data_IF_516109902634
#
_entry.id   IF_516109902634
#
_cell.length_a   1.000
_cell.length_b   1.000
_cell.length_c   1.000
_cell.angle_alpha   90.00
_cell.angle_beta   90.00
_cell.angle_gamma   90.00
#
_symmetry.space_group_name_H-M   'P 1'
#
loop_
_entity.id
_entity.type
_entity.pdbx_description
1 polymer ?
#
# COMPACT_ATOMS: atom_id res chain seq x y z
N UNK A 1 -0.88 -20.05 -21.98
CA UNK A 1 -1.80 -21.05 -21.69
C UNK A 1 -3.10 -20.93 -21.83
N UNK A 2 -4.02 -21.98 -21.89
CA UNK A 2 -5.40 -21.94 -22.22
C UNK A 2 -5.91 -21.54 -20.53
N UNK A 3 -7.09 -21.14 -20.11
CA UNK A 3 -7.49 -21.15 -18.61
C UNK A 3 -7.14 -22.52 -17.53
N UNK A 4 -6.17 -21.71 -16.40
CA UNK A 4 -5.74 -22.83 -15.31
C UNK A 4 -6.66 -23.98 -15.02
N UNK A 5 -8.24 -23.13 -15.04
CA UNK A 5 -9.07 -24.10 -14.23
C UNK A 5 -10.68 -23.51 -14.78
N UNK A 6 -11.26 -24.86 -15.51
CA UNK A 6 -12.83 -23.79 -16.05
C UNK A 6 -13.08 -23.09 -15.54
N UNK A 7 -13.20 -22.66 -14.10
CA UNK A 7 -13.82 -21.22 -13.68
C UNK A 7 -13.18 -20.39 -14.07
N UNK A 8 -12.40 -20.02 -14.21
CA UNK A 8 -11.71 -19.20 -14.96
C UNK A 8 -12.39 -19.01 -16.67
N UNK A 9 -12.22 -20.31 -17.60
CA UNK A 9 -12.84 -19.97 -18.54
C UNK A 9 -14.31 -19.47 -18.49
N UNK A 10 -15.25 -20.10 -17.59
CA UNK A 10 -16.13 -19.89 -17.42
C UNK A 10 -16.70 -18.21 -17.26
N UNK A 11 -15.72 -17.77 -15.78
CA UNK A 11 -15.69 -16.37 -15.84
C UNK A 11 -15.46 -15.55 -16.86
N UNK A 12 -14.56 -15.74 -17.90
CA UNK A 12 -14.60 -14.63 -19.02
C UNK A 12 -15.95 -14.52 -20.39
N UNK A 13 -16.31 -16.34 -20.49
CA UNK A 13 -17.32 -16.58 -21.29
C UNK A 13 -18.68 -15.72 -20.56
N UNK A 14 -19.12 -16.15 -18.99
CA UNK A 14 -20.47 -14.91 -18.39
C UNK A 14 -20.35 -13.59 -18.27
N UNK A 15 -18.64 -12.77 -18.05
CA UNK A 15 -18.31 -11.80 -18.24
C UNK A 15 -18.55 -10.74 -19.92
N UNK A 16 -18.83 -11.86 -20.72
CA UNK A 16 -18.40 -11.39 -22.30
C UNK A 16 -17.27 -10.95 -22.99
N UNK A 17 -15.91 -11.01 -21.93
CA UNK A 17 -15.02 -10.72 -21.28
C UNK A 17 -14.42 -10.86 -23.12
N UNK A 18 -14.75 -12.45 -23.25
CA UNK A 18 -13.84 -12.78 -25.01
C UNK A 18 -14.66 -12.99 -25.62
N UNK A 19 -14.69 -12.99 -27.01
CA UNK A 19 -15.71 -13.38 -28.26
C UNK A 19 -15.91 -15.41 -27.78
N UNK A 20 -17.20 -15.36 -28.46
CA UNK A 20 -17.59 -16.74 -28.26
C UNK A 20 -16.98 -17.85 -29.08
N UNK A 21 -16.48 -19.17 -27.95
CA UNK A 21 -15.46 -19.66 -28.27
C UNK A 21 -13.79 -19.60 -27.89
N UNK A 22 -13.45 -18.23 -27.41
CA UNK A 22 -12.28 -18.02 -26.94
C UNK A 22 -12.29 -18.29 -25.91
N UNK A 23 -11.07 -19.02 -25.21
CA UNK A 23 -10.48 -19.25 -23.81
C UNK A 23 -9.60 -17.93 -23.45
N UNK A 24 -9.08 -17.63 -24.19
CA UNK A 24 -8.17 -16.55 -24.17
C UNK A 24 -6.40 -17.29 -23.53
N UNK A 25 -5.17 -16.25 -23.87
CA UNK A 25 -4.08 -17.23 -23.47
C UNK A 25 -3.62 -16.58 -21.64
N UNK A 26 -4.17 -17.15 -20.78
CA UNK A 26 -3.54 -16.96 -19.42
C UNK A 26 -1.88 -16.76 -19.44
N UNK A 27 -1.45 -16.33 -18.35
CA UNK A 27 0.04 -15.64 -17.97
C UNK A 27 0.11 -15.46 -16.73
N UNK A 28 0.66 -16.42 -15.92
CA UNK A 28 0.55 -16.47 -14.29
C UNK A 28 1.67 -14.93 -13.73
N UNK A 29 1.22 -14.24 -13.01
CA UNK A 29 2.15 -13.13 -12.74
C UNK A 29 2.43 -13.65 -11.47
N UNK A 30 3.93 -13.23 -11.01
CA UNK A 30 4.39 -13.35 -9.70
C UNK A 30 4.35 -12.10 -8.92
N UNK A 31 4.24 -12.34 -7.66
CA UNK A 31 4.24 -11.23 -6.35
C UNK A 31 3.15 -11.19 -5.57
N UNK A 32 2.16 -11.72 -6.13
CA UNK A 32 1.10 -11.54 -5.40
C UNK A 32 1.12 -12.69 -4.36
N UNK A 33 0.54 -12.33 -2.82
CA UNK A 33 0.48 -13.34 -1.64
C UNK A 33 -0.50 -14.01 -1.43
N UNK A 34 -1.17 -12.73 -1.43
CA UNK A 34 -2.81 -12.88 -1.27
C UNK A 34 -3.77 -13.28 -2.50
N UNK A 35 -3.30 -12.93 -3.55
CA UNK A 35 -4.16 -13.56 -4.97
C UNK A 35 -3.05 -14.33 -5.89
N UNK A 36 -3.94 -15.21 -6.63
CA UNK A 36 -3.40 -15.30 -7.95
C UNK A 36 -4.10 -14.01 -9.17
N UNK A 37 -2.64 -13.98 -9.62
CA UNK A 37 -3.09 -12.87 -10.68
C UNK A 37 -2.87 -13.53 -12.20
N UNK A 38 -2.97 -13.35 -13.22
CA UNK A 38 -3.20 -13.50 -14.95
C UNK A 38 -3.04 -12.54 -15.27
N UNK A 39 -2.13 -12.27 -16.36
CA UNK A 39 -2.29 -11.67 -17.82
C UNK A 39 -3.33 -12.39 -18.64
N UNK A 40 -4.32 -11.85 -19.05
CA UNK A 40 -5.00 -12.92 -20.16
C UNK A 40 -5.36 -12.01 -21.26
N UNK A 41 -4.71 -12.60 -22.56
CA UNK A 41 -4.57 -11.92 -23.75
C UNK A 41 -5.75 -12.43 -25.02
N UNK A 42 -6.75 -11.52 -24.88
CA UNK A 42 -7.79 -12.21 -25.86
C UNK A 42 -8.23 -11.06 -27.10
N UNK A 43 -8.34 -11.43 -28.00
CA UNK A 43 -9.21 -11.03 -29.25
C UNK A 43 -8.91 -9.57 -29.69
N UNK A 44 -7.18 -9.23 -29.12
CA UNK A 44 -6.22 -7.85 -30.05
C UNK A 44 -6.16 -7.15 -28.23
N UNK A 45 -6.88 -7.55 -27.41
CA UNK A 45 -5.96 -6.78 -25.78
C UNK A 45 -5.76 -7.71 -25.00
N UNK A 46 -5.24 -7.14 -23.56
CA UNK A 46 -4.88 -7.64 -22.50
C UNK A 46 -5.37 -6.99 -21.55
N UNK A 47 -6.10 -8.21 -20.51
CA UNK A 47 -6.77 -8.09 -19.37
C UNK A 47 -5.63 -8.61 -18.18
N UNK A 48 -6.23 -7.50 -17.36
CA UNK A 48 -5.68 -8.66 -15.70
C UNK A 48 -6.58 -9.19 -15.04
N UNK A 49 -6.38 -10.29 -14.75
CA UNK A 49 -6.98 -11.20 -14.04
C UNK A 49 -6.86 -11.44 -12.41
N UNK A 50 -7.57 -11.17 -11.57
CA UNK A 50 -6.84 -11.07 -10.31
C UNK A 50 -8.16 -12.43 -9.31
N UNK A 51 -7.78 -13.01 -9.04
CA UNK A 51 -8.50 -14.09 -7.51
C UNK A 51 -7.92 -13.52 -6.32
N UNK A 52 -8.75 -13.70 -5.06
CA UNK A 52 -8.46 -13.77 -4.16
C UNK A 52 -8.25 -14.97 -3.49
N UNK A 53 -7.40 -15.69 -2.63
CA UNK A 53 -6.71 -16.96 -1.80
C UNK A 53 -7.25 -16.93 -0.57
N UNK A 54 -7.78 -17.95 0.16
CA UNK A 54 -8.36 -17.91 1.33
C UNK A 54 -7.10 -17.87 2.59
N UNK A 55 -6.13 -18.72 1.60
CA UNK A 55 -4.40 -18.77 2.01
C UNK A 55 -3.82 -18.28 1.61
N UNK A 56 -2.98 -17.01 2.21
CA UNK A 56 -1.53 -16.28 1.53
C UNK A 56 -0.66 -17.30 1.12
N UNK A 57 0.06 -17.11 0.33
CA UNK A 57 1.26 -17.85 -0.53
C UNK A 57 2.72 -17.45 0.71
N UNK A 58 2.80 -17.56 1.83
CA UNK A 58 3.70 -17.01 2.27
C UNK A 58 3.89 -18.37 3.41
N UNK A 59 5.51 -18.77 4.03
CA UNK A 59 5.58 -19.56 4.89
C UNK A 59 4.97 -19.86 6.56
N UNK A 60 4.61 -18.82 6.76
CA UNK A 60 3.53 -18.82 7.70
C UNK A 60 2.40 -18.91 7.63
N UNK A 61 1.84 -19.82 8.46
CA UNK A 61 -0.16 -19.64 8.04
C UNK A 61 -0.36 -18.08 8.64
N UNK A 62 -1.03 -17.90 7.10
CA UNK A 62 -1.60 -16.64 7.37
C UNK A 62 -3.21 -16.41 6.53
N UNK A 63 -4.43 -16.75 6.67
CA UNK A 63 -5.31 -16.70 6.37
C UNK A 63 -6.26 -15.46 6.23
N UNK A 64 -6.67 -15.08 5.01
CA UNK A 64 -7.48 -13.78 4.94
C UNK A 64 -8.87 -13.72 4.48
N UNK A 65 -10.08 -13.12 5.09
CA UNK A 65 -11.32 -12.98 4.39
C UNK A 65 -11.10 -13.04 3.07
N UNK A 66 -11.90 -13.43 1.86
CA UNK A 66 -12.02 -13.52 0.63
C UNK A 66 -12.71 -12.10 0.00
N UNK A 67 -13.92 -11.46 0.58
CA UNK A 67 -14.13 -10.41 0.63
C UNK A 67 -13.56 -9.39 0.29
N UNK A 68 -12.20 -9.86 0.65
CA UNK A 68 -11.32 -8.53 0.66
C UNK A 68 -11.34 -7.92 -0.79
N UNK A 69 -11.54 -9.00 -1.97
CA UNK A 69 -11.11 -8.52 -3.28
C UNK A 69 -12.67 -8.03 -3.81
N UNK A 70 -13.29 -7.80 -2.81
CA UNK A 70 -14.54 -6.90 -3.27
C UNK A 70 -14.64 -5.65 -3.32
N UNK A 71 -13.84 -5.80 -2.09
CA UNK A 71 -13.60 -3.71 -1.19
C UNK A 71 -12.60 -3.75 -1.93
N UNK A 72 -11.30 -4.11 -2.98
CA UNK A 72 -10.20 -3.78 -3.10
C UNK A 72 -11.77 -3.30 -4.99
N UNK A 73 -12.24 -4.38 -5.64
CA UNK A 73 -13.10 -3.70 -6.49
C UNK A 73 -13.54 -2.06 -6.49
N UNK A 74 -14.43 -2.58 -5.20
CA UNK A 74 -15.24 -1.19 -5.01
C UNK A 74 -14.00 0.15 -4.54
N UNK A 75 -13.13 0.24 -3.94
CA UNK A 75 -12.19 1.02 -4.11
C UNK A 75 -11.59 1.73 -5.17
N UNK A 76 -11.48 0.37 -6.32
CA UNK A 76 -11.28 0.88 -7.79
C UNK A 76 -11.99 1.82 -8.65
N UNK A 77 -13.47 1.04 -7.97
CA UNK A 77 -14.85 2.22 -8.73
C UNK A 77 -14.64 3.38 -8.17
N UNK A 78 -14.67 3.73 -6.91
CA UNK A 78 -14.12 5.02 -6.44
C UNK A 78 -13.34 6.25 -6.30
N UNK A 79 -12.08 5.33 -6.68
CA UNK A 79 -10.77 5.91 -7.05
C UNK A 79 -10.80 6.02 -8.30
N UNK A 80 -11.68 5.43 -9.61
CA UNK A 80 -11.50 5.77 -10.68
C UNK A 80 -12.22 6.75 -11.04
N UNK A 81 -13.52 7.25 -10.37
CA UNK A 81 -14.13 8.48 -10.35
C UNK A 81 -13.53 9.41 -10.25
N UNK A 82 -12.38 9.32 -8.66
CA UNK A 82 -11.84 10.53 -8.46
C UNK A 82 -10.67 11.13 -9.61
N UNK A 83 -9.82 9.93 -10.04
CA UNK A 83 -8.38 10.04 -10.46
C UNK A 83 -8.54 9.16 -11.60
N UNK A 84 -9.14 9.22 -12.70
CA UNK A 84 -9.16 8.38 -13.80
C UNK A 84 -7.71 8.31 -14.16
N UNK A 85 -7.15 6.99 -14.46
CA UNK A 85 -6.58 6.86 -14.83
C UNK A 85 -4.70 6.43 -13.88
N UNK A 86 -5.38 6.77 -12.75
CA UNK A 86 -4.37 6.64 -11.61
C UNK A 86 -4.92 5.46 -11.01
N UNK A 87 -5.68 4.60 -10.94
CA UNK A 87 -6.09 3.04 -10.54
C UNK A 87 -6.11 2.08 -12.11
N UNK A 88 -6.12 1.24 -11.79
CA UNK A 88 -6.44 -0.23 -13.19
C UNK A 88 -8.10 0.41 -13.10
N UNK A 89 -8.55 0.64 -14.47
CA UNK A 89 -9.86 0.53 -14.33
C UNK A 89 -10.71 -0.57 -14.91
N UNK A 90 -11.99 -0.93 -13.44
CA UNK A 90 -12.33 -2.27 -13.31
C UNK A 90 -13.55 -2.34 -14.81
N UNK A 91 -12.88 -3.91 -15.11
CA UNK A 91 -14.24 -4.32 -16.45
C UNK A 91 -15.17 -5.46 -15.71
N UNK A 92 -15.08 -6.21 -15.04
CA UNK A 92 -15.94 -7.03 -14.65
C UNK A 92 -15.51 -7.66 -13.47
N UNK A 93 -16.71 -8.00 -12.38
CA UNK A 93 -16.41 -8.92 -11.61
C UNK A 93 -17.30 -10.27 -11.36
N UNK A 94 -16.99 -11.29 -10.61
CA UNK A 94 -17.52 -12.06 -9.55
C UNK A 94 -17.11 -12.13 -8.46
N UNK A 95 -17.95 -11.61 -7.32
CA UNK A 95 -17.66 -11.74 -6.25
C UNK A 95 -17.89 -12.62 -5.68
N UNK A 96 -19.08 -13.77 -6.17
CA UNK A 96 -19.31 -15.01 -5.61
C UNK A 96 -17.98 -16.00 -5.67
N UNK A 97 -17.05 -15.60 -6.60
CA UNK A 97 -15.83 -16.69 -6.54
C UNK A 97 -14.71 -15.85 -6.20
N UNK A 98 -14.51 -14.37 -5.66
CA UNK A 98 -13.44 -13.76 -5.46
C UNK A 98 -13.10 -13.41 -6.80
N UNK A 99 -13.11 -12.92 -7.84
CA UNK A 99 -12.66 -12.60 -9.02
C UNK A 99 -12.93 -11.45 -9.54
N UNK A 100 -12.04 -10.48 -10.18
CA UNK A 100 -12.22 -9.70 -11.29
C UNK A 100 -11.37 -9.45 -12.26
N UNK A 101 -11.70 -8.67 -13.37
CA UNK A 101 -11.09 -8.44 -14.16
C UNK A 101 -10.74 -6.75 -14.45
N UNK A 102 -9.78 -6.25 -14.78
CA UNK A 102 -8.99 -4.78 -14.88
C UNK A 102 -8.36 -4.44 -15.92
N UNK A 103 -7.93 -3.42 -16.29
CA UNK A 103 -7.13 -2.78 -17.00
C UNK A 103 -5.54 -3.52 -17.38
N UNK A 104 -4.88 -4.27 -18.48
CA UNK A 104 -3.59 -4.53 -18.23
C UNK A 104 -2.96 -3.33 -18.25
N UNK A 105 -2.07 -3.25 -17.17
CA UNK A 105 -0.96 -1.64 -17.23
C UNK A 105 0.15 -2.76 -17.78
N UNK A 106 0.72 -2.61 -19.29
CA UNK A 106 2.04 -2.72 -19.71
C UNK A 106 3.52 -2.57 -18.89
N UNK A 107 4.14 -3.27 -18.61
CA UNK A 107 5.45 -3.25 -18.20
C UNK A 107 6.03 -2.16 -18.66
N UNK A 108 6.97 -2.08 -19.98
CA UNK A 108 7.23 -1.16 -20.95
C UNK A 108 6.93 0.20 -20.98
N UNK A 109 5.74 0.47 -20.32
CA UNK A 109 5.02 1.88 -20.04
C UNK A 109 4.71 1.96 -18.59
N UNK A 110 4.52 0.66 -18.19
CA UNK A 110 4.47 1.06 -16.56
C UNK A 110 5.31 0.54 -15.64
N UNK A 111 6.69 1.44 -14.72
CA UNK A 111 7.50 0.84 -14.07
C UNK A 111 7.21 0.57 -12.32
N UNK A 112 7.67 -0.29 -12.45
CA UNK A 112 7.29 -0.56 -10.66
C UNK A 112 8.38 0.50 -9.81
N UNK A 113 7.42 1.16 -8.90
CA UNK A 113 8.35 2.23 -8.46
C UNK A 113 9.07 1.81 -7.27
N UNK A 114 8.96 0.56 -6.37
CA UNK A 114 10.32 -0.29 -5.75
C UNK A 114 11.26 -0.53 -6.34
N UNK A 115 10.92 -1.12 -7.73
CA UNK A 115 12.09 -1.79 -8.18
C UNK A 115 13.28 -0.03 -8.71
N UNK A 116 12.41 1.10 -9.45
CA UNK A 116 12.95 1.89 -9.44
C UNK A 116 13.71 2.47 -8.09
N UNK A 117 13.16 2.47 -7.49
CA UNK A 117 13.71 3.51 -6.02
C UNK A 117 15.22 2.60 -5.59
N UNK A 118 14.80 0.78 -5.99
CA UNK A 118 16.00 0.20 -5.52
C UNK A 118 17.38 0.03 -6.13
N UNK A 119 16.74 0.65 -7.66
CA UNK A 119 18.23 1.09 -8.64
C UNK A 119 18.57 2.08 -8.69
N UNK A 120 18.39 3.08 -7.50
CA UNK A 120 18.77 4.06 -7.23
C UNK A 120 18.14 5.32 -8.30
N UNK A 121 17.07 5.10 -8.79
CA UNK A 121 16.23 5.73 -9.84
C UNK A 121 15.61 6.61 -8.89
N UNK A 122 15.46 7.17 -8.48
CA UNK A 122 15.19 8.07 -7.62
C UNK A 122 14.78 9.55 -8.50
N UNK A 123 13.08 10.06 -8.53
CA UNK A 123 13.04 11.27 -8.86
C UNK A 123 11.90 11.84 -7.56
N UNK A 124 12.18 12.94 -7.48
CA UNK A 124 11.44 13.67 -6.36
C UNK A 124 9.95 13.74 -7.11
N UNK A 125 9.69 13.88 -8.59
CA UNK A 125 8.56 14.41 -8.96
C UNK A 125 7.46 13.14 -8.87
N UNK A 126 8.33 12.06 -8.64
CA UNK A 126 7.06 10.95 -8.85
C UNK A 126 6.65 10.76 -7.30
N UNK A 127 7.62 11.29 -6.18
CA UNK A 127 6.99 11.22 -5.06
C UNK A 127 5.82 12.22 -4.76
N UNK A 128 6.21 13.10 -5.07
CA UNK A 128 5.10 14.66 -5.43
C UNK A 128 3.86 13.90 -5.92
N UNK A 129 4.00 13.53 -7.11
CA UNK A 129 2.61 12.62 -7.86
C UNK A 129 1.84 11.85 -6.62
N UNK A 130 2.62 10.79 -6.25
CA UNK A 130 2.20 10.03 -5.21
C UNK A 130 1.54 10.53 -4.03
N UNK A 131 1.88 11.82 -3.74
CA UNK A 131 2.01 12.18 -2.44
C UNK A 131 0.27 13.20 -2.69
N UNK A 132 0.11 14.08 -3.97
CA UNK A 132 -0.75 14.52 -4.54
C UNK A 132 -2.23 13.61 -4.85
N UNK A 133 -2.07 12.47 -5.64
CA UNK A 133 -2.78 11.73 -5.97
C UNK A 133 -3.41 11.11 -4.53
N UNK A 134 -2.48 10.55 -3.89
CA UNK A 134 -3.33 10.15 -2.12
C UNK A 134 -4.26 11.19 -1.80
N UNK A 135 -3.39 12.51 -1.28
CA UNK A 135 -4.27 13.44 -1.29
C UNK A 135 -5.53 14.02 -1.57
N UNK A 136 -5.85 13.52 -2.69
CA UNK A 136 -7.23 13.84 -3.83
C UNK A 136 -7.60 13.12 -3.49
N UNK A 137 -7.95 11.83 -3.61
CA UNK A 137 -9.02 10.57 -3.15
C UNK A 137 -9.12 11.10 -1.48
N UNK A 138 -7.98 11.21 -0.46
CA UNK A 138 -8.51 11.54 0.45
C UNK A 138 -9.50 12.74 0.56
N UNK A 139 -9.11 13.72 0.59
CA UNK A 139 -10.19 14.93 -0.05
C UNK A 139 -11.36 14.19 -0.39
N UNK A 140 -11.37 14.10 -1.45
CA UNK A 140 -13.01 13.56 -2.22
C UNK A 140 -13.38 12.88 -1.33
N UNK A 141 -12.85 12.12 -0.43
CA UNK A 141 -13.85 10.78 0.43
C UNK A 141 -13.98 11.40 1.57
N UNK A 142 -13.41 12.36 2.36
CA UNK A 142 -13.26 12.87 3.35
C UNK A 142 -15.01 13.01 3.87
N UNK A 143 -15.05 12.54 5.67
CA UNK A 143 -16.24 12.30 6.17
C UNK A 143 -17.43 12.14 5.58
N UNK A 144 -17.44 11.20 4.47
CA UNK A 144 -18.38 10.85 3.49
C UNK A 144 -19.26 9.57 3.93
N UNK A 145 -20.09 9.64 4.57
CA UNK A 145 -21.15 8.69 5.65
C UNK A 145 -21.84 7.20 4.28
N UNK A 146 -21.60 7.54 3.53
CA UNK A 146 -22.20 6.03 2.31
C UNK A 146 -20.55 5.36 2.17
N UNK A 147 -19.63 6.15 1.60
CA UNK A 147 -18.26 5.01 2.05
C UNK A 147 -17.85 4.91 3.22
N UNK A 148 -18.18 5.24 4.27
CA UNK A 148 -18.09 4.68 5.49
C UNK A 148 -18.75 3.48 6.01
N UNK A 149 -19.88 3.66 5.63
CA UNK A 149 -21.00 2.36 5.39
C UNK A 149 -20.37 1.20 4.38
N UNK A 150 -19.91 1.38 3.27
CA UNK A 150 -19.23 0.48 2.29
C UNK A 150 -17.87 -0.10 2.89
N UNK A 151 -17.18 0.82 3.30
CA UNK A 151 -16.09 0.48 3.89
C UNK A 151 -15.58 0.33 5.86
N UNK A 152 -17.01 -0.20 6.14
CA UNK A 152 -16.83 -0.78 7.80
C UNK A 152 -15.65 -1.57 7.59
N UNK A 153 -14.82 -1.81 6.80
CA UNK A 153 -13.94 -3.46 7.27
C UNK A 153 -12.88 -3.34 8.28
N UNK A 154 -13.10 -2.34 9.31
CA UNK A 154 -12.33 -2.97 10.49
C UNK A 154 -11.94 -4.10 10.86
N UNK A 155 -12.30 -5.26 10.78
CA UNK A 155 -11.91 -6.12 11.18
C UNK A 155 -11.00 -7.00 10.40
N UNK A 156 -10.89 -6.95 8.66
CA UNK A 156 -10.05 -6.94 7.71
C UNK A 156 -8.71 -5.91 8.19
N UNK A 157 -9.19 -4.89 7.87
CA UNK A 157 -8.09 -3.91 8.22
C UNK A 157 -6.83 -4.18 9.57
N UNK A 158 -8.05 -4.62 10.80
CA UNK A 158 -7.09 -5.06 11.52
C UNK A 158 -6.49 -6.18 11.62
N UNK A 159 -6.86 -7.28 11.23
CA UNK A 159 -6.45 -8.80 10.78
C UNK A 159 -4.91 -8.63 9.79
N UNK A 160 -5.10 -7.74 9.04
CA UNK A 160 -3.77 -7.31 7.64
C UNK A 160 -2.95 -6.28 8.02
N UNK A 161 -3.37 -5.51 8.70
CA UNK A 161 -2.66 -4.63 8.98
C UNK A 161 -2.59 -4.26 10.52
N UNK A 162 -2.96 -3.86 11.62
CA UNK A 162 -2.80 -3.36 12.77
C UNK A 162 -2.40 -4.52 13.39
N UNK A 163 -3.18 -5.79 13.16
CA UNK A 163 -2.39 -7.23 14.34
C UNK A 163 -0.84 -7.41 13.75
N UNK A 164 -0.50 -7.33 12.28
CA UNK A 164 1.24 -7.70 12.28
C UNK A 164 1.47 -6.79 12.08
N UNK A 165 1.43 -5.48 12.21
CA UNK A 165 2.32 -4.47 11.66
C UNK A 165 2.54 -3.53 13.56
N UNK A 166 1.65 -3.46 14.06
CA UNK A 166 1.71 -2.56 15.15
C UNK A 166 1.80 -3.99 16.53
N UNK A 167 0.53 -4.81 16.94
CA UNK A 167 0.41 -5.21 18.00
C UNK A 167 1.48 -6.42 17.84
N UNK A 168 1.93 -7.17 16.61
CA UNK A 168 3.07 -8.02 16.57
C UNK A 168 4.11 -7.74 16.84
N UNK A 169 4.59 -6.17 16.79
CA UNK A 169 5.52 -5.63 17.38
C UNK A 169 5.85 -5.00 18.40
N UNK A 170 4.82 -4.71 18.77
CA UNK A 170 4.66 -4.76 20.68
C UNK A 170 4.71 -6.09 21.46
N UNK A 171 4.65 -7.38 20.45
CA UNK A 171 4.75 -7.90 21.18
C UNK A 171 6.08 -8.63 21.45
N UNK A 172 7.16 -7.72 20.30
CA UNK A 172 8.27 -7.85 19.93
C UNK A 172 9.21 -7.45 20.65
N UNK A 173 8.73 -6.15 21.08
CA UNK A 173 9.30 -5.17 21.99
C UNK A 173 8.41 -4.40 23.15
N UNK A 174 8.63 -5.57 24.31
CA UNK A 174 7.72 -5.46 25.37
C UNK A 174 7.78 -4.11 26.17
N UNK A 175 8.74 -3.25 26.21
CA UNK A 175 9.18 -2.28 26.61
C UNK A 175 8.81 -1.08 25.67
N UNK A 176 8.30 -1.15 24.31
CA UNK A 176 7.57 -0.41 23.81
C UNK A 176 5.99 -0.48 23.65
N UNK A 177 5.57 -1.75 24.70
CA UNK A 177 4.51 -1.98 24.36
C UNK A 177 3.07 -0.99 23.95
N UNK A 178 3.36 -0.42 25.29
CA UNK A 178 2.07 1.14 25.60
C UNK A 178 2.16 1.77 24.87
N UNK A 179 2.86 2.49 24.19
CA UNK A 179 3.30 3.59 22.95
C UNK A 179 3.07 3.12 21.38
N UNK A 180 3.14 1.82 21.47
CA UNK A 180 2.38 0.82 20.72
C UNK A 180 1.33 0.66 20.14
N UNK A 181 1.07 0.45 21.40
CA UNK A 181 -1.05 -0.05 21.95
C UNK A 181 -1.66 1.21 21.46
N UNK A 182 -0.78 2.34 21.89
CA UNK A 182 -1.82 3.48 22.14
C UNK A 182 -2.00 4.60 20.64
N UNK A 183 -0.46 4.24 19.55
CA UNK A 183 -0.82 4.84 18.16
C UNK A 183 -1.81 3.71 17.37
N UNK A 184 -1.95 2.09 18.24
CA UNK A 184 -2.58 1.31 17.08
C UNK A 184 -3.87 1.42 17.70
N UNK A 185 -4.29 1.98 19.01
CA UNK A 185 -6.19 2.47 19.36
C UNK A 185 -6.50 3.71 18.77
N UNK A 186 -5.60 4.33 18.46
CA UNK A 186 -5.66 5.66 17.93
C UNK A 186 -5.85 5.60 16.18
N UNK A 187 -5.25 4.59 15.50
CA UNK A 187 -5.07 4.49 14.13
C UNK A 187 -6.73 3.66 14.02
N UNK A 188 -6.71 3.12 14.94
CA UNK A 188 -8.19 2.42 14.80
C UNK A 188 -9.31 2.98 15.28
N UNK A 189 -9.11 3.82 15.56
CA UNK A 189 -10.25 4.76 16.49
C UNK A 189 -10.72 5.74 15.43
N UNK A 190 -9.46 6.16 14.25
CA UNK A 190 -10.00 7.43 13.39
C UNK A 190 -10.69 6.96 12.34
N UNK A 191 -12.18 7.58 11.90
CA UNK A 191 -12.66 7.27 10.49
C UNK A 191 -12.93 8.60 9.97
N UNK A 192 -12.03 8.97 8.85
CA UNK A 192 -12.03 10.65 8.18
C UNK A 192 -12.58 10.32 6.70
N UNK A 193 -11.38 9.00 5.79
CA UNK A 193 -11.43 8.86 4.83
C UNK A 193 -11.37 7.38 4.09
N UNK A 194 -11.51 7.45 2.84
CA UNK A 194 -11.35 5.97 2.38
C UNK A 194 -10.02 5.74 1.82
N UNK A 195 -9.20 5.10 2.98
CA UNK A 195 -7.85 4.84 3.52
C UNK A 195 -7.66 3.55 1.95
N UNK A 196 -6.37 3.85 1.38
CA UNK A 196 -6.11 2.41 0.61
C UNK A 196 -5.80 1.31 1.45
N UNK A 197 -5.04 1.71 2.53
CA UNK A 197 -4.28 0.10 3.37
C UNK A 197 -3.24 0.09 2.92
N UNK A 198 -2.49 0.37 1.88
CA UNK A 198 -1.43 -0.45 1.10
C UNK A 198 -0.87 0.39 0.15
N UNK A 199 -0.45 1.78 0.46
CA UNK A 199 0.39 2.78 -0.14
C UNK A 199 1.51 2.54 -0.01
N UNK A 200 2.23 1.41 -1.06
CA UNK A 200 3.92 1.25 -0.52
C UNK A 200 4.21 1.24 -2.10
N UNK A 201 5.60 0.97 -2.16
CA UNK A 201 6.04 1.57 -4.00
C UNK A 201 6.26 -0.05 -4.27
N UNK A 202 5.28 -1.51 -3.51
CA UNK A 202 5.66 -2.30 -4.63
C UNK A 202 3.92 -2.60 -4.96
N UNK A 203 2.78 -1.41 -4.77
CA UNK A 203 1.66 -1.26 -5.05
C UNK A 203 1.58 0.04 -5.98
N UNK A 204 2.60 0.47 -6.83
CA UNK A 204 2.11 1.88 -7.65
C UNK A 204 3.17 1.25 -8.50
N UNK A 205 2.90 1.61 -10.10
CA UNK A 205 3.37 1.83 -10.94
C UNK A 205 3.69 3.36 -11.73
N UNK A 206 4.70 3.29 -11.75
CA UNK A 206 4.73 5.04 -12.58
C UNK A 206 4.69 4.58 -14.10
N UNK A 207 3.26 5.35 -14.39
CA UNK A 207 3.18 5.42 -16.13
C UNK A 207 3.30 6.65 -16.52
N UNK A 208 2.77 6.49 -18.25
CA UNK A 208 3.06 7.82 -18.57
C UNK A 208 2.69 9.47 -17.87
N UNK A 209 1.17 9.41 -17.54
CA UNK A 209 0.56 9.77 -17.14
C UNK A 209 0.43 10.34 -15.35
N UNK A 210 1.49 9.49 -15.01
CA UNK A 210 1.84 9.74 -13.05
C UNK A 210 1.68 8.28 -13.07
N UNK A 211 1.40 8.32 -11.33
CA UNK A 211 1.52 7.10 -10.41
C UNK A 211 0.37 6.63 -10.86
N UNK A 212 0.09 5.01 -10.65
CA UNK A 212 -1.14 3.87 -10.97
C UNK A 212 -0.95 3.47 -9.26
N UNK A 213 -1.85 3.47 -8.35
CA UNK A 213 -2.17 2.78 -7.29
C UNK A 213 -3.05 1.43 -7.62
N UNK A 214 -2.37 0.04 -6.61
CA UNK A 214 -2.81 -1.18 -7.00
C UNK A 214 -2.77 -1.59 -6.30
N UNK A 215 -4.07 -2.69 -5.85
CA UNK A 215 -3.93 -3.78 -4.77
C UNK A 215 -4.44 -3.31 -3.39
N UNK A 216 -5.58 -2.71 -3.39
CA UNK A 216 -6.17 -1.57 -2.32
C UNK A 216 -7.02 -2.70 -1.47
N UNK A 217 -6.73 -3.87 -1.29
CA UNK A 217 -7.43 -5.27 -0.82
C UNK A 217 -7.47 -4.73 0.94
N UNK A 218 -6.43 -3.71 1.47
CA UNK A 218 -7.17 -3.67 2.76
C UNK A 218 -7.80 -2.15 2.92
N UNK A 219 -8.49 -2.03 1.78
CA UNK A 219 -9.20 -0.48 2.07
C UNK A 219 -10.41 -0.33 3.19
N UNK A 220 -10.60 0.38 3.59
CA UNK A 220 -11.03 0.66 4.44
C UNK A 220 -11.63 2.43 4.66
N UNK A 221 -12.68 2.43 5.82
CA UNK A 221 -12.72 3.89 5.74
C UNK A 221 -11.74 4.36 7.72
N UNK A 222 -11.12 5.28 7.20
CA UNK A 222 -9.85 4.84 8.45
C UNK A 222 -9.34 6.57 8.85
N UNK A 223 -7.95 6.26 9.17
CA UNK A 223 -7.13 7.40 9.68
C UNK A 223 -6.42 7.52 8.60
N UNK A 224 -6.46 9.04 7.65
CA UNK A 224 -5.57 9.06 6.73
C UNK A 224 -4.31 8.96 6.96
N UNK A 225 -3.78 9.37 8.52
CA UNK A 225 -1.93 9.49 8.70
C UNK A 225 -1.73 8.24 8.33
N UNK A 226 -2.33 6.70 8.32
CA UNK A 226 -2.22 5.13 7.47
C UNK A 226 -1.48 5.53 6.56
N UNK A 227 -2.24 5.52 5.22
CA UNK A 227 -1.01 5.53 3.90
C UNK A 227 0.06 6.29 3.94
N UNK A 228 -0.14 7.43 4.33
CA UNK A 228 0.69 8.30 4.33
C UNK A 228 2.03 8.17 5.24
N UNK A 229 2.11 7.67 6.21
CA UNK A 229 3.03 6.90 6.76
C UNK A 229 3.91 5.63 6.46
N UNK A 230 3.08 5.08 5.94
CA UNK A 230 2.92 3.41 5.27
C UNK A 230 3.70 3.66 4.01
N UNK A 231 3.70 4.88 3.35
CA UNK A 231 4.47 4.78 2.03
C UNK A 231 5.77 5.73 2.68
N UNK A 232 5.94 6.85 3.46
CA UNK A 232 7.33 6.77 4.34
C UNK A 232 8.17 6.42 4.60
N UNK A 233 7.65 5.25 5.35
CA UNK A 233 8.77 4.22 5.87
C UNK A 233 9.51 3.66 4.94
N UNK A 234 8.87 3.28 3.94
CA UNK A 234 9.36 2.66 2.52
C UNK A 234 10.44 3.51 2.02
N UNK A 235 10.52 5.10 2.21
CA UNK A 235 11.89 5.89 1.29
C UNK A 235 12.45 6.04 2.65
N UNK A 236 12.18 6.06 4.00
CA UNK A 236 13.32 5.73 4.74
C UNK A 236 14.08 4.57 4.75
N UNK A 237 13.55 3.21 4.75
CA UNK A 237 14.13 2.00 4.64
C UNK A 237 15.18 1.98 3.12
N UNK A 238 14.68 2.74 2.39
CA UNK A 238 15.38 2.81 1.03
C UNK A 238 16.66 3.44 1.00
N UNK A 239 16.70 4.56 2.00
CA UNK A 239 17.62 5.67 1.85
C UNK A 239 18.98 4.76 2.80
N UNK A 240 18.34 4.21 3.83
CA UNK A 240 19.18 2.89 3.97
C UNK A 240 19.93 2.29 3.23
N UNK A 241 19.69 1.80 2.06
CA UNK A 241 19.57 0.47 1.42
C UNK A 241 20.56 1.12 -0.06
N UNK A 242 19.92 2.15 -0.24
CA UNK A 242 20.27 2.59 -1.24
C UNK A 242 21.39 3.99 -0.93
N UNK A 243 21.95 3.84 -0.14
CA UNK A 243 23.06 5.05 0.10
C UNK A 243 23.41 6.58 -1.06
N UNK A 244 24.08 5.81 -2.08
CA UNK A 244 24.02 6.85 -3.33
C UNK A 244 22.58 7.96 -3.16
N UNK A 245 21.22 6.97 -2.96
CA UNK A 245 20.48 8.37 -3.69
C UNK A 245 19.64 8.62 -2.30
N UNK A 246 20.48 8.21 -1.18
CA UNK A 246 19.82 8.60 0.48
C UNK A 246 19.02 10.40 0.64
N UNK A 247 20.15 10.80 -0.07
CA UNK A 247 19.62 12.41 -0.69
C UNK A 247 18.33 12.53 -1.33
N UNK A 248 18.45 11.98 -2.02
CA UNK A 248 17.39 12.13 -3.04
C UNK A 248 16.11 11.56 -2.87
N UNK A 249 16.18 10.42 -1.95
CA UNK A 249 15.27 9.60 -1.23
C UNK A 249 14.79 10.82 -0.06
N UNK A 250 15.60 11.20 0.55
CA UNK A 250 15.52 12.51 1.75
C UNK A 250 14.56 13.95 1.33
N UNK A 251 14.28 14.14 0.10
CA UNK A 251 14.11 14.78 -0.69
C UNK A 251 12.79 14.34 -1.34
N UNK A 252 12.36 13.59 -1.68
CA UNK A 252 11.26 12.47 -2.16
C UNK A 252 10.12 12.53 -0.97
N UNK A 253 10.69 12.46 -0.06
CA UNK A 253 9.77 12.21 1.71
C UNK A 253 9.52 13.60 1.40
N UNK A 254 10.12 15.10 1.75
CA UNK A 254 9.64 15.69 2.12
C UNK A 254 8.41 16.69 1.31
N UNK A 255 8.86 16.42 -0.26
CA UNK A 255 7.69 16.68 -1.39
C UNK A 255 6.43 15.94 -1.01
N UNK A 256 6.76 14.35 -0.85
CA UNK A 256 5.40 13.59 -0.63
C UNK A 256 4.71 14.34 0.37
N UNK A 257 5.03 14.15 1.70
CA UNK A 257 5.09 15.30 3.00
C UNK A 257 3.86 16.19 2.46
N UNK A 258 4.95 17.11 1.75
CA UNK A 258 3.95 18.76 1.87
C UNK A 258 2.76 18.63 0.44
N UNK A 259 2.90 17.98 -0.58
CA UNK A 259 1.67 17.34 -1.66
C UNK A 259 1.00 16.89 -1.25
N UNK A 260 1.20 15.54 -0.24
CA UNK A 260 -0.05 15.40 0.23
C UNK A 260 -0.80 16.25 1.33
N UNK A 261 -0.44 17.14 2.31
CA UNK A 261 -0.81 17.94 3.28
C UNK A 261 -1.93 19.24 2.38
N UNK A 262 -0.90 19.42 1.67
CA UNK A 262 -1.51 20.94 0.69
C UNK A 262 -3.37 20.24 0.29
N UNK A 263 -3.18 19.19 -0.02
CA UNK A 263 -4.90 18.10 0.00
C UNK A 263 -5.35 18.42 1.04
N UNK A 264 -4.85 18.36 2.30
CA UNK A 264 -5.69 17.87 3.50
C UNK A 264 -6.78 18.75 3.65
N UNK A 265 -8.02 18.71 3.85
CA UNK A 265 -9.06 20.01 4.17
C UNK A 265 -10.08 19.51 5.10
N UNK A 266 -9.71 18.81 5.17
CA UNK A 266 -11.29 18.08 6.06
C UNK A 266 -10.90 18.23 7.51
N UNK A 267 -9.09 18.63 7.51
CA UNK A 267 -8.92 18.58 9.28
C UNK A 267 -7.69 19.52 9.18
N UNK A 268 -7.61 20.10 10.35
CA UNK A 268 -6.05 20.85 10.42
C UNK A 268 -4.72 19.74 9.72
N UNK A 269 -4.45 20.43 8.74
CA UNK A 269 -3.10 19.90 8.33
C UNK A 269 -1.88 18.51 9.30
N UNK A 270 -1.84 19.82 10.56
CA UNK A 270 -0.92 19.17 11.62
C UNK A 270 -1.22 18.21 12.24
N UNK A 271 -2.64 17.94 12.42
CA UNK A 271 -3.03 16.84 12.76
C UNK A 271 -2.83 15.44 12.24
N UNK A 272 -3.23 15.26 10.80
CA UNK A 272 -2.90 14.19 10.28
C UNK A 272 -1.38 13.94 10.59
N UNK A 273 -0.58 15.37 10.11
CA UNK A 273 1.02 15.01 10.18
C UNK A 273 1.19 14.50 11.70
N UNK A 274 0.71 14.58 12.66
CA UNK A 274 1.32 14.52 14.00
C UNK A 274 1.04 12.89 14.14
N UNK A 275 -0.29 12.80 14.07
CA UNK A 275 -0.58 10.99 13.47
C UNK A 275 0.06 10.22 12.66
N UNK A 276 0.82 10.38 11.89
CA UNK A 276 1.74 10.16 10.47
C UNK A 276 3.20 9.83 11.62
N UNK A 277 3.15 11.10 12.25
CA UNK A 277 4.51 11.27 12.75
C UNK A 277 5.04 10.25 13.74
N UNK A 278 3.82 9.79 14.47
CA UNK A 278 3.79 9.04 16.04
C UNK A 278 3.80 7.39 15.08
N UNK A 279 2.92 7.22 14.65
CA UNK A 279 3.03 5.84 13.56
C UNK A 279 3.94 5.69 12.26
N UNK A 280 4.56 6.44 11.81
CA UNK A 280 5.99 6.19 10.85
C UNK A 280 7.09 4.85 11.62
N UNK A 281 7.30 5.67 12.78
CA UNK A 281 8.55 4.56 13.30
C UNK A 281 7.78 3.15 13.88
N UNK A 282 6.75 3.54 14.14
CA UNK A 282 5.91 2.01 14.69
C UNK A 282 5.99 1.13 13.40
N UNK A 283 5.56 1.53 11.99
CA UNK A 283 5.89 0.64 10.61
C UNK A 283 7.30 0.40 10.77
N UNK A 284 7.85 0.93 10.43
CA UNK A 284 9.29 0.70 10.22
C UNK A 284 9.91 -0.29 11.43
N UNK A 285 9.73 0.17 12.36
CA UNK A 285 10.10 -1.01 13.06
C UNK A 285 9.39 -2.85 13.17
N UNK A 286 8.07 -2.46 12.60
CA UNK A 286 7.47 -3.51 12.54
C UNK A 286 7.81 -4.24 10.80
N UNK A 287 8.51 -3.14 9.77
CA UNK A 287 9.29 -3.91 8.85
C UNK A 287 10.62 -4.19 8.88
N UNK A 288 11.09 -4.21 10.67
CA UNK A 288 12.03 -5.12 10.67
C UNK A 288 11.81 -5.90 11.60
N UNK A 289 11.24 -6.07 12.51
CA UNK A 289 11.14 -7.26 13.52
C UNK A 289 9.61 -7.60 13.60
N UNK A 290 8.30 -7.04 12.99
CA UNK A 290 6.74 -7.15 12.59
C UNK A 290 6.67 -8.74 11.69
N UNK A 291 5.49 -9.05 11.18
CA UNK A 291 5.31 -10.03 10.81
C UNK A 291 5.63 -9.66 9.01
N UNK A 292 5.97 -8.86 8.67
CA UNK A 292 6.09 -8.73 7.37
C UNK A 292 7.40 -7.88 7.28
N UNK A 293 8.60 -8.49 7.36
CA UNK A 293 10.03 -7.78 7.47
C UNK A 293 10.39 -7.16 5.86
N UNK A 294 11.12 -6.22 5.91
CA UNK A 294 11.78 -6.07 4.50
C UNK A 294 12.52 -6.95 4.02
N UNK A 295 12.30 -8.18 3.41
CA UNK A 295 13.35 -8.78 2.43
C UNK A 295 14.91 -8.40 1.93
N UNK A 296 15.11 -6.88 1.39
CA UNK A 296 15.78 -6.60 0.99
C UNK A 296 17.07 -5.95 1.70
N UNK A 297 16.75 -5.85 3.36
CA UNK A 297 17.58 -5.26 4.70
C UNK A 297 18.67 -6.24 4.65
N UNK A 298 19.94 -5.81 4.87
CA UNK A 298 21.00 -6.51 5.72
C UNK A 298 20.26 -6.63 7.22
N UNK A 299 21.68 -7.41 7.41
CA UNK A 299 21.50 -6.97 9.09
C UNK A 299 21.91 -6.12 9.88
N UNK A 300 23.31 -5.34 9.25
CA UNK A 300 23.39 -4.30 9.73
C UNK A 300 22.81 -2.76 9.62
N UNK A 301 21.85 -3.04 8.30
CA UNK A 301 20.54 -2.05 7.70
C UNK A 301 19.56 -2.22 8.87
N UNK A 302 19.39 -3.66 9.16
CA UNK A 302 18.28 -3.81 10.16
C UNK A 302 18.40 -2.94 11.82
N UNK A 303 19.89 -3.41 11.92
CA UNK A 303 20.31 -3.27 13.51
C UNK A 303 20.06 -1.21 13.38
N UNK A 304 20.72 -0.77 12.66
CA UNK A 304 20.46 0.87 12.23
C UNK A 304 18.93 1.64 12.59
N UNK A 305 17.87 0.69 11.13
CA UNK A 305 16.41 0.63 11.47
C UNK A 305 16.02 0.73 12.80
N UNK A 306 16.41 -0.43 13.43
CA UNK A 306 15.44 -0.69 14.86
C UNK A 306 15.31 0.07 15.94
N UNK A 307 17.39 0.04 15.89
CA UNK A 307 17.58 1.51 16.62
C UNK A 307 16.74 2.58 16.99
N UNK A 308 16.90 3.55 15.40
CA UNK A 308 16.16 5.00 15.40
C UNK A 308 14.74 4.72 15.29
N UNK A 309 14.03 3.64 15.26
CA UNK A 309 12.73 3.58 15.11
C UNK A 309 12.14 3.47 17.11
N UNK A 310 13.12 2.08 17.54
CA UNK A 310 12.87 2.15 18.71
C UNK A 310 13.00 3.94 19.47
N UNK A 311 13.90 4.54 18.77
CA UNK A 311 14.17 6.09 19.54
C UNK A 311 12.90 6.86 19.38
N UNK A 312 12.42 6.80 17.58
CA UNK A 312 11.24 7.42 17.73
C UNK A 312 10.38 7.11 18.19
N UNK A 313 10.12 5.88 18.50
CA UNK A 313 8.65 5.51 19.43
C UNK A 313 8.88 6.34 20.68
N UNK A 314 10.11 6.65 21.10
CA UNK A 314 9.97 6.85 22.64
C UNK A 314 10.06 8.68 22.85
N UNK A 315 10.62 9.17 21.78
CA UNK A 315 10.65 10.61 21.81
C UNK A 315 9.05 11.25 21.35
N UNK A 316 8.44 10.47 20.45
CA UNK A 316 6.85 10.65 20.56
C UNK A 316 6.62 12.41 19.57
N UNK A 317 7.81 11.97 18.88
CA UNK A 317 7.69 13.76 17.48
C UNK A 317 6.65 13.54 17.11
N UNK A 318 5.68 14.54 17.04
CA UNK A 318 5.07 15.43 16.15
C UNK A 318 5.11 15.55 14.64
N UNK A 319 6.22 16.31 14.05
CA UNK A 319 6.85 16.28 12.81
C UNK A 319 7.40 14.87 12.06
N UNK A 320 6.67 15.20 10.99
CA UNK A 320 7.59 14.07 9.86
C UNK A 320 8.80 14.25 9.36
N UNK A 321 9.53 15.30 9.55
CA UNK A 321 10.85 16.54 9.43
C UNK A 321 11.49 16.01 10.87
N UNK A 322 10.74 16.15 11.71
CA UNK A 322 11.94 15.66 13.11
C UNK A 322 12.21 14.04 12.74
N UNK A 323 10.78 13.56 12.87
CA UNK A 323 10.45 12.14 12.40
C UNK A 323 12.02 11.46 11.90
N UNK A 324 11.84 12.40 10.72
CA UNK A 324 12.77 12.11 9.08
C UNK A 324 14.23 12.07 9.38
N UNK A 325 14.53 13.30 9.98
CA UNK A 325 16.03 13.19 10.21
C UNK A 325 16.56 12.29 11.18
N UNK A 326 15.54 11.81 12.93
CA UNK A 326 15.82 10.53 13.76
C UNK A 326 15.96 9.73 12.88
N UNK A 327 15.17 8.99 11.94
CA UNK A 327 15.06 8.23 11.79
C UNK A 327 16.67 7.93 10.38
N UNK A 328 16.49 8.97 9.43
CA UNK A 328 17.91 8.78 8.68
C UNK A 328 19.39 8.89 9.55
N UNK A 329 19.08 9.04 10.60
CA UNK A 329 20.30 9.46 11.47
C UNK A 329 21.31 8.01 11.07
N UNK A 330 22.96 8.22 10.95
CA UNK A 330 23.52 7.12 10.89
C UNK A 330 24.81 7.09 11.77
N UNK A 331 25.16 5.63 12.29
CA UNK A 331 26.15 5.73 13.39
C UNK A 331 27.34 6.84 12.64
N UNK A 332 28.27 7.14 13.57
CA UNK A 332 29.64 7.75 13.24
C UNK A 332 30.40 6.78 13.00
N UNK A 333 30.79 6.49 11.94
CA UNK A 333 32.35 5.70 11.74
C UNK A 333 33.16 5.86 12.79
N UNK A 334 32.87 4.93 13.41
CA UNK A 334 34.56 5.05 14.65
C UNK A 334 35.58 4.29 13.97
#
# INVERSE_FOLDING_TARGET
MNAPEPLLADFLRRMRLAPPGEEGCWIPLSGGVSSDIWRVDIAGRSLCVKRALARLKVAAEWTAPIERNAYEWAYLEVANEIAPGHVPQPIAQDPEHGLFAMAWLAPDRHRLWKAELLSGQVNSSDAAAVGDLVGRIHAATADDPRLRAIFATDANFHAIRIEPYLLATARAHPDLADHIGAVASTTAATKRVLVHGDVSPKNILLGPDGPILLDAECAWFGDPAFDLAFCLNHLIAKAHVVSSACAELSRSFDVLVETYLRQVSWEPPSEVERRAAQLLPCLLLARVDGKSPLEYLNDKQRGILRTNARHGIIEERTTLCDVKRLLLERPVQS
#
